data_IF_485145158784
#
_entry.id   IF_485145158784
#
_cell.length_a   1.000
_cell.length_b   1.000
_cell.length_c   1.000
_cell.angle_alpha   90.00
_cell.angle_beta   90.00
_cell.angle_gamma   90.00
#
_symmetry.space_group_name_H-M   'P 1'
#
loop_
_entity.id
_entity.type
_entity.pdbx_description
1 polymer ?
#
# COMPACT_ATOMS: atom_id res chain seq x y z
N UNK A 1 12.14 -19.53 12.34
CA UNK A 1 11.59 -19.31 10.85
C UNK A 1 11.04 -18.25 10.07
N UNK A 2 9.59 -18.41 10.48
CA UNK A 2 8.25 -17.60 10.14
C UNK A 2 9.25 -15.84 10.11
N UNK A 3 9.34 -16.04 11.81
CA UNK A 3 9.43 -14.37 12.13
C UNK A 3 10.95 -13.53 11.41
N UNK A 4 11.58 -14.88 11.19
CA UNK A 4 13.21 -14.04 10.19
C UNK A 4 12.93 -14.02 8.87
N UNK A 5 12.25 -14.68 8.16
CA UNK A 5 11.34 -14.55 6.73
C UNK A 5 10.74 -13.00 6.69
N UNK A 6 9.82 -12.81 7.68
CA UNK A 6 9.08 -12.04 7.82
C UNK A 6 9.75 -10.43 8.35
N UNK A 7 11.02 -10.69 8.32
CA UNK A 7 12.51 -9.74 9.35
C UNK A 7 13.02 -9.34 7.81
N UNK A 8 13.37 -10.43 7.14
CA UNK A 8 13.99 -10.25 6.01
C UNK A 8 13.30 -8.93 4.64
N UNK A 9 11.85 -9.75 4.48
CA UNK A 9 10.60 -8.90 3.40
C UNK A 9 10.63 -7.22 4.00
N UNK A 10 10.28 -7.31 5.22
CA UNK A 10 10.34 -5.70 5.88
C UNK A 10 11.65 -5.32 5.68
N UNK A 11 12.85 -5.81 5.76
CA UNK A 11 14.12 -5.01 5.35
C UNK A 11 13.44 -4.93 3.60
N UNK A 12 13.58 -5.11 3.34
CA UNK A 12 13.80 -5.40 1.50
C UNK A 12 12.74 -4.25 1.42
N UNK A 13 11.27 -4.43 1.76
CA UNK A 13 10.23 -3.19 1.47
C UNK A 13 10.30 -2.11 2.42
N UNK A 14 11.47 -1.80 3.41
CA UNK A 14 11.70 -0.45 3.95
C UNK A 14 12.58 -0.01 3.43
N UNK A 15 13.62 -0.81 2.40
CA UNK A 15 14.96 -0.38 1.87
C UNK A 15 14.30 0.35 0.36
N UNK A 16 13.48 -0.40 -0.16
CA UNK A 16 13.11 0.31 -1.43
C UNK A 16 12.35 1.23 -1.35
N UNK A 17 11.58 1.29 -0.01
CA UNK A 17 10.51 2.49 -0.13
C UNK A 17 11.85 3.77 0.31
N UNK A 18 12.66 3.81 1.08
CA UNK A 18 13.12 4.61 1.23
C UNK A 18 14.11 4.75 0.29
N UNK A 19 14.80 3.91 -0.60
CA UNK A 19 15.08 4.59 -1.98
C UNK A 19 14.03 5.39 -3.09
N UNK A 20 12.87 4.42 -3.02
CA UNK A 20 11.78 5.27 -3.50
C UNK A 20 11.70 7.10 -3.70
N UNK A 21 11.29 6.89 -1.99
CA UNK A 21 11.31 8.11 -1.66
C UNK A 21 12.33 9.18 -1.87
N UNK A 22 13.80 8.78 -2.25
CA UNK A 22 15.45 9.97 -2.09
C UNK A 22 14.92 9.79 -3.46
N UNK A 23 14.65 8.95 -4.64
CA UNK A 23 15.14 9.17 -6.09
C UNK A 23 13.64 10.07 -6.30
N UNK A 24 12.97 9.66 -6.19
CA UNK A 24 11.73 10.35 -6.43
C UNK A 24 11.42 11.59 -5.92
N UNK A 25 11.78 12.64 -6.80
CA UNK A 25 11.55 14.30 -6.67
C UNK A 25 10.48 14.47 -6.12
N UNK A 26 9.44 13.83 -5.76
CA UNK A 26 8.31 14.51 -5.04
C UNK A 26 7.89 13.21 -3.65
N UNK A 27 7.59 13.70 -3.03
CA UNK A 27 7.21 12.80 -1.54
C UNK A 27 5.62 12.26 -2.44
N UNK A 28 4.86 13.14 -2.74
CA UNK A 28 3.28 12.90 -2.96
C UNK A 28 3.23 11.59 -4.20
N UNK A 29 3.85 11.36 -4.86
CA UNK A 29 4.05 10.08 -5.63
C UNK A 29 4.34 8.87 -4.80
N UNK A 30 5.15 8.74 -4.08
CA UNK A 30 5.45 7.89 -3.29
C UNK A 30 4.26 7.33 -2.20
N UNK A 31 3.98 8.48 -1.95
CA UNK A 31 2.73 8.02 -0.98
C UNK A 31 1.51 7.49 -1.80
N UNK A 32 1.05 7.83 -2.62
CA UNK A 32 0.01 7.52 -3.51
C UNK A 32 0.26 5.98 -3.84
N UNK A 33 1.52 5.16 -3.73
CA UNK A 33 1.82 4.67 -4.44
C UNK A 33 1.66 3.20 -3.33
N UNK A 34 2.25 3.92 -2.04
CA UNK A 34 1.67 3.54 -0.88
C UNK A 34 0.11 3.27 -0.43
N UNK A 35 -0.21 3.28 -0.67
CA UNK A 35 -1.92 3.38 -0.83
C UNK A 35 -2.70 2.09 -1.40
N UNK A 36 -1.78 1.74 -2.83
CA UNK A 36 -2.05 0.87 -3.55
C UNK A 36 -1.22 -0.85 -2.38
N UNK A 37 -0.97 -0.55 -1.49
CA UNK A 37 -0.78 -1.35 -0.40
C UNK A 37 -1.76 -2.06 0.34
N UNK A 38 -2.99 -1.29 0.55
CA UNK A 38 -4.31 -1.33 0.65
C UNK A 38 -4.85 -2.63 -0.10
N UNK A 39 -4.47 -2.34 -1.41
CA UNK A 39 -5.63 -3.35 -2.15
C UNK A 39 -4.81 -4.38 -2.12
N UNK A 40 -3.32 -4.64 -1.89
CA UNK A 40 -3.12 -6.15 -1.91
C UNK A 40 -2.98 -6.34 -0.63
N UNK A 41 -3.13 -5.54 0.20
CA UNK A 41 -3.44 -6.37 1.70
C UNK A 41 -4.89 -6.87 1.93
N UNK A 42 -5.83 -6.46 1.32
CA UNK A 42 -7.29 -6.95 0.67
C UNK A 42 -7.45 -8.05 0.34
N UNK A 43 -6.46 -8.55 -1.24
CA UNK A 43 -6.40 -9.49 -2.07
C UNK A 43 -5.79 -10.70 -0.97
N UNK A 44 -4.61 -10.56 -0.38
CA UNK A 44 -3.71 -11.47 0.71
C UNK A 44 -4.90 -11.86 1.70
N UNK A 45 -5.67 -10.69 2.48
CA UNK A 45 -6.13 -10.73 3.54
C UNK A 45 -7.45 -11.76 3.47
N UNK A 46 -8.36 -11.55 2.14
CA UNK A 46 -9.21 -11.98 1.92
C UNK A 46 -8.86 -13.88 1.49
N UNK A 47 -7.36 -14.17 0.76
CA UNK A 47 -7.06 -15.85 0.64
C UNK A 47 -7.03 -16.19 1.70
N UNK A 48 -6.00 -15.45 2.87
CA UNK A 48 -5.96 -15.82 4.33
C UNK A 48 -7.47 -15.99 4.79
N UNK A 49 -8.45 -15.93 4.55
CA UNK A 49 -9.72 -15.84 5.22
C UNK A 49 -10.06 -14.91 5.96
N UNK A 50 -9.98 -13.78 5.67
CA UNK A 50 -10.24 -12.56 6.57
C UNK A 50 -11.56 -12.72 5.46
N UNK A 51 -12.57 -11.57 6.32
CA UNK A 51 -13.92 -11.38 6.00
C UNK A 51 -13.81 -10.40 4.99
N UNK A 52 -14.57 -10.56 3.63
CA UNK A 52 -15.24 -9.39 2.70
C UNK A 52 -15.31 -8.14 3.49
N UNK A 53 -14.74 -6.92 3.52
CA UNK A 53 -15.20 -5.52 4.11
C UNK A 53 -16.60 -5.18 3.66
N UNK A 54 -16.85 -4.44 4.83
CA UNK A 54 -18.39 -4.04 5.01
C UNK A 54 -18.99 -2.55 3.93
N UNK A 55 -19.76 -2.80 3.74
CA UNK A 55 -20.24 -1.58 2.73
C UNK A 55 -19.50 -0.39 3.09
N UNK A 56 -19.14 0.00 4.01
CA UNK A 56 -18.95 0.87 4.75
C UNK A 56 -16.76 1.04 4.28
N UNK A 57 -16.04 -0.14 4.54
CA UNK A 57 -14.95 -0.31 4.48
C UNK A 57 -14.51 -0.51 3.14
N UNK A 58 -15.60 -0.70 1.98
CA UNK A 58 -15.81 -0.61 0.43
C UNK A 58 -15.22 0.71 0.40
N UNK A 59 -16.15 1.60 0.50
CA UNK A 59 -16.73 3.07 0.58
C UNK A 59 -14.89 3.46 0.79
N UNK A 60 -14.23 3.45 1.75
CA UNK A 60 -13.12 3.77 2.47
C UNK A 60 -12.11 3.53 1.49
N UNK A 61 -11.79 2.23 0.77
CA UNK A 61 -11.06 2.03 0.09
C UNK A 61 -11.36 2.27 -1.52
N UNK A 62 -11.94 2.73 -1.94
CA UNK A 62 -12.43 3.36 -2.69
C UNK A 62 -11.72 5.00 -2.99
N UNK A 63 -12.15 5.16 -1.39
CA UNK A 63 -12.09 6.94 -1.15
C UNK A 63 -10.41 6.77 -1.52
N UNK A 64 -9.26 5.87 -1.00
CA UNK A 64 -8.05 5.96 -0.60
C UNK A 64 -8.00 5.86 -2.25
N UNK A 65 -8.08 4.89 -2.75
CA UNK A 65 -7.58 4.72 -4.38
C UNK A 65 -7.96 6.18 -5.13
N UNK A 66 -9.09 6.91 -5.17
CA UNK A 66 -9.76 7.76 -5.85
C UNK A 66 -8.44 9.35 -5.35
N UNK A 67 -8.51 9.21 -4.16
CA UNK A 67 -6.96 10.16 -3.26
C UNK A 67 -5.79 9.67 -4.07
N UNK A 68 -5.33 8.96 -3.91
CA UNK A 68 -3.90 8.35 -4.62
C UNK A 68 -3.80 8.77 -5.87
N UNK A 69 -5.07 8.42 -6.55
CA UNK A 69 -5.18 8.91 -8.26
C UNK A 69 -5.03 10.44 -8.54
N UNK A 70 -5.66 11.18 -7.48
CA UNK A 70 -6.13 12.85 -7.63
C UNK A 70 -5.12 13.02 -7.03
N UNK A 71 -3.83 12.54 -6.16
CA UNK A 71 -2.28 13.21 -5.84
C UNK A 71 -1.29 13.02 -6.79
N UNK A 72 -1.93 11.96 -7.69
CA UNK A 72 -0.64 11.38 -9.22
C UNK A 72 -1.32 12.75 -10.36
N UNK A 73 -2.64 12.90 -10.54
CA UNK A 73 -3.09 13.40 -11.39
C UNK A 73 -2.78 15.18 -11.05
N UNK A 74 -3.15 15.78 -9.87
CA UNK A 74 -2.97 16.61 -9.70
C UNK A 74 -1.48 17.41 -10.24
N UNK A 75 -0.61 16.43 -11.09
CA UNK A 75 0.84 16.96 -11.73
C UNK A 75 0.81 16.38 -13.23
#
# INVERSE_FOLDING_TARGET
>A
VFILLMGLSGYYFQAFMTKAFAVGKKAGVIAAVSYADVIFTLIIGYFMGDALPNHLALAGIVLVVVSGILVVKEK
#
